data_IF_760397591290
#
_entry.id   IF_760397591290
#
_cell.length_a   1.000
_cell.length_b   1.000
_cell.length_c   1.000
_cell.angle_alpha   90.00
_cell.angle_beta   90.00
_cell.angle_gamma   90.00
#
_symmetry.space_group_name_H-M   'P 1'
#
loop_
_entity.id
_entity.type
_entity.pdbx_description
1 polymer ?
2 non-polymer ?
3 water ?
#
# COMPACT_ATOMS: atom_id res chain seq x y z
N UNK A 5 6.40 17.80 -11.20
CA UNK A 5 6.14 16.80 -10.14
C UNK A 5 5.03 15.81 -10.59
N UNK A 6 5.31 14.50 -10.56
CA UNK A 6 4.32 13.52 -10.98
C UNK A 6 4.39 12.27 -10.13
N UNK A 7 3.23 11.85 -9.66
CA UNK A 7 3.04 10.55 -9.07
C UNK A 7 2.70 9.54 -10.16
N UNK A 8 3.33 8.38 -10.10
CA UNK A 8 3.06 7.28 -11.02
C UNK A 8 3.27 6.01 -10.20
N UNK A 9 2.17 5.34 -9.83
CA UNK A 9 2.30 4.26 -8.87
C UNK A 9 1.43 3.09 -9.32
N UNK A 10 1.91 1.86 -9.13
CA UNK A 10 1.14 0.69 -9.58
C UNK A 10 -0.10 0.38 -8.81
N UNK A 11 -0.43 1.07 -7.70
CA UNK A 11 -1.81 0.97 -7.20
C UNK A 11 -2.82 1.58 -8.16
N UNK A 12 -2.36 2.31 -9.16
CA UNK A 12 -3.20 2.90 -10.16
C UNK A 12 -3.76 4.26 -9.82
N UNK A 13 -3.40 4.85 -8.69
CA UNK A 13 -3.99 6.12 -8.27
C UNK A 13 -2.86 7.13 -8.25
N UNK A 14 -2.80 7.98 -9.26
CA UNK A 14 -1.63 8.82 -9.40
C UNK A 14 -1.80 10.14 -8.67
N UNK A 15 -1.95 10.04 -7.33
CA UNK A 15 -2.18 11.18 -6.44
C UNK A 15 -1.39 10.97 -5.16
N UNK A 16 -0.69 12.00 -4.67
CA UNK A 16 0.04 11.89 -3.42
C UNK A 16 -0.89 11.44 -2.30
N UNK A 17 -0.37 10.59 -1.42
CA UNK A 17 -1.05 10.21 -0.18
C UNK A 17 0.01 9.65 0.75
N UNK A 18 0.14 10.23 1.94
CA UNK A 18 1.08 9.66 2.85
C UNK A 18 2.53 9.87 2.42
N UNK A 19 3.40 8.98 2.90
CA UNK A 19 4.80 9.06 2.54
C UNK A 19 5.00 8.64 1.09
N UNK A 20 5.61 9.53 0.31
CA UNK A 20 5.92 9.27 -1.09
C UNK A 20 7.42 9.02 -1.23
N UNK A 21 7.79 8.17 -2.20
CA UNK A 21 9.19 7.85 -2.47
C UNK A 21 9.50 8.12 -3.94
N UNK A 22 10.72 8.60 -4.21
CA UNK A 22 11.14 9.03 -5.54
C UNK A 22 11.95 7.93 -6.20
N UNK A 23 11.54 7.52 -7.40
CA UNK A 23 12.32 6.58 -8.18
C UNK A 23 13.51 7.27 -8.81
N UNK A 24 14.69 6.71 -8.57
CA UNK A 24 15.94 7.17 -9.14
C UNK A 24 16.04 6.93 -10.63
N UNK A 25 15.22 6.05 -11.18
CA UNK A 25 15.22 5.75 -12.59
C UNK A 25 14.38 6.68 -13.45
N UNK A 26 13.17 7.03 -13.02
CA UNK A 26 12.25 7.80 -13.86
C UNK A 26 11.86 9.14 -13.25
N UNK A 27 12.26 9.39 -12.01
CA UNK A 27 11.96 10.67 -11.35
C UNK A 27 10.46 10.85 -11.12
N UNK A 28 9.70 9.77 -11.06
CA UNK A 28 8.31 9.79 -10.65
C UNK A 28 8.20 9.25 -9.23
N UNK A 29 7.12 9.64 -8.56
CA UNK A 29 6.88 9.29 -7.17
C UNK A 29 5.87 8.17 -7.00
N UNK A 30 6.11 7.32 -6.02
CA UNK A 30 5.22 6.22 -5.67
C UNK A 30 4.85 6.32 -4.20
N UNK A 31 3.73 5.71 -3.82
CA UNK A 31 3.43 5.57 -2.39
C UNK A 31 4.39 4.57 -1.77
N UNK A 32 5.04 4.96 -0.68
CA UNK A 32 5.98 4.03 -0.03
C UNK A 32 5.29 2.73 0.35
N UNK A 33 4.07 2.81 0.86
CA UNK A 33 3.39 1.61 1.33
C UNK A 33 3.09 0.64 0.19
N UNK A 34 2.83 1.16 -1.00
CA UNK A 34 2.64 0.31 -2.15
C UNK A 34 3.84 -0.58 -2.42
N UNK A 35 5.04 -0.08 -2.06
CA UNK A 35 6.33 -0.75 -2.20
C UNK A 35 6.75 -1.42 -0.91
N UNK A 36 5.80 -1.71 -0.03
CA UNK A 36 6.02 -2.52 1.16
C UNK A 36 6.81 -1.76 2.23
N UNK A 37 6.83 -0.44 2.17
CA UNK A 37 7.60 0.41 3.08
C UNK A 37 6.59 1.18 3.94
N UNK A 38 6.56 0.87 5.22
CA UNK A 38 5.69 1.56 6.17
C UNK A 38 6.45 2.58 7.00
N UNK A 39 7.57 2.19 7.57
CA UNK A 39 8.37 3.08 8.39
C UNK A 39 9.33 3.87 7.53
N UNK A 40 9.50 5.16 7.88
CA UNK A 40 10.38 6.04 7.10
C UNK A 40 11.79 5.50 7.09
N UNK A 41 12.19 4.78 8.14
CA UNK A 41 13.53 4.22 8.16
C UNK A 41 13.75 3.08 7.20
N UNK A 42 12.69 2.52 6.64
CA UNK A 42 12.81 1.47 5.64
C UNK A 42 12.81 2.01 4.22
N UNK A 43 12.75 3.33 4.05
CA UNK A 43 12.88 3.95 2.73
C UNK A 43 14.31 3.72 2.29
N UNK A 44 14.54 3.15 1.12
CA UNK A 44 15.92 2.87 0.71
C UNK A 44 16.63 4.15 0.30
N UNK A 45 17.96 4.04 0.32
CA UNK A 45 18.79 5.14 -0.15
C UNK A 45 18.46 5.49 -1.58
N UNK A 46 18.24 4.48 -2.42
CA UNK A 46 17.90 4.68 -3.81
C UNK A 46 16.76 3.74 -4.18
N UNK A 47 15.56 4.27 -4.25
CA UNK A 47 14.39 3.49 -4.62
C UNK A 47 14.30 3.39 -6.12
N UNK A 48 13.89 2.20 -6.58
CA UNK A 48 13.66 1.93 -7.99
C UNK A 48 12.26 1.34 -8.13
N UNK A 49 11.46 1.95 -9.00
CA UNK A 49 10.07 1.51 -9.16
C UNK A 49 10.03 0.19 -9.94
N UNK A 50 8.82 -0.36 -10.08
CA UNK A 50 8.65 -1.66 -10.71
C UNK A 50 8.90 -1.60 -12.21
N UNK A 51 8.62 -0.46 -12.84
CA UNK A 51 8.92 -0.31 -14.25
C UNK A 51 10.42 -0.21 -14.49
N UNK A 52 11.08 0.71 -13.78
CA UNK A 52 12.50 0.89 -13.97
C UNK A 52 13.27 -0.37 -13.59
N UNK A 53 12.80 -1.11 -12.60
CA UNK A 53 13.52 -2.34 -12.23
C UNK A 53 13.59 -3.32 -13.41
N UNK A 54 12.57 -3.33 -14.28
CA UNK A 54 12.54 -4.20 -15.44
C UNK A 54 13.16 -3.57 -16.69
N UNK A 55 13.10 -2.24 -16.82
CA UNK A 55 13.71 -1.58 -17.99
C UNK A 55 15.20 -1.40 -17.80
N UNK A 56 15.63 -1.13 -16.58
CA UNK A 56 17.03 -0.83 -16.28
C UNK A 56 17.48 -1.61 -15.06
N UNK A 57 17.57 -2.93 -15.17
CA UNK A 57 17.98 -3.74 -14.01
C UNK A 57 19.34 -3.36 -13.41
N UNK A 58 20.23 -2.69 -14.16
CA UNK A 58 21.51 -2.28 -13.59
C UNK A 58 21.32 -1.35 -12.40
N UNK A 59 20.20 -0.64 -12.35
CA UNK A 59 19.92 0.20 -11.18
C UNK A 59 19.93 -0.59 -9.88
N UNK A 60 19.56 -1.86 -9.93
CA UNK A 60 19.50 -2.72 -8.75
C UNK A 60 20.84 -3.31 -8.36
N UNK A 61 21.84 -3.24 -9.22
CA UNK A 61 23.15 -3.79 -8.93
C UNK A 61 24.12 -2.70 -8.53
N UNK A 62 23.70 -1.45 -8.62
CA UNK A 62 24.55 -0.30 -8.35
C UNK A 62 24.01 0.54 -7.20
N UNK A 63 23.21 -0.07 -6.34
CA UNK A 63 22.78 0.53 -5.09
C UNK A 63 21.31 0.73 -4.96
N UNK A 64 20.56 0.41 -5.95
CA UNK A 64 19.15 0.65 -5.90
C UNK A 64 18.42 -0.55 -5.37
N UNK A 65 17.20 -0.30 -4.89
CA UNK A 65 16.37 -1.27 -4.24
C UNK A 65 14.95 -1.10 -4.77
N UNK A 66 14.32 -2.19 -5.23
CA UNK A 66 12.91 -2.21 -5.60
C UNK A 66 12.14 -3.09 -4.61
N UNK A 67 10.82 -3.15 -4.80
CA UNK A 67 9.99 -4.11 -4.10
C UNK A 67 9.90 -5.35 -4.95
N UNK A 68 10.75 -6.32 -4.63
CA UNK A 68 10.80 -7.56 -5.39
C UNK A 68 9.51 -8.36 -5.33
N UNK A 69 8.63 -8.08 -4.35
CA UNK A 69 7.40 -8.86 -4.27
C UNK A 69 6.40 -8.52 -5.35
N UNK A 70 6.43 -7.32 -5.91
CA UNK A 70 5.47 -6.90 -6.90
C UNK A 70 6.07 -6.71 -8.29
N UNK A 71 7.39 -6.78 -8.40
CA UNK A 71 8.05 -6.39 -9.64
C UNK A 71 7.45 -7.11 -10.84
N UNK A 72 7.32 -8.44 -10.78
CA UNK A 72 7.01 -9.22 -11.96
C UNK A 72 5.57 -9.69 -11.98
N UNK A 73 4.74 -9.23 -11.06
CA UNK A 73 3.34 -9.59 -11.06
C UNK A 73 2.65 -9.00 -12.27
N UNK A 74 1.47 -9.53 -12.57
CA UNK A 74 0.61 -8.92 -13.57
C UNK A 74 0.11 -7.58 -13.05
N UNK A 75 -0.36 -6.74 -13.98
CA UNK A 75 -0.88 -5.42 -13.61
C UNK A 75 -1.97 -5.55 -12.57
N UNK A 76 -2.91 -6.45 -12.81
CA UNK A 76 -4.06 -6.59 -11.94
C UNK A 76 -3.65 -7.14 -10.59
N UNK A 77 -2.74 -8.12 -10.54
CA UNK A 77 -2.36 -8.66 -9.23
C UNK A 77 -1.56 -7.64 -8.43
N UNK A 78 -0.69 -6.90 -9.10
CA UNK A 78 0.10 -5.87 -8.42
C UNK A 78 -0.81 -4.77 -7.87
N UNK A 79 -1.78 -4.32 -8.66
CA UNK A 79 -2.69 -3.29 -8.20
C UNK A 79 -3.43 -3.71 -6.94
N UNK A 80 -3.92 -4.94 -6.91
CA UNK A 80 -4.63 -5.44 -5.75
C UNK A 80 -3.73 -5.53 -4.52
N UNK A 81 -2.48 -5.94 -4.69
CA UNK A 81 -1.54 -5.97 -3.57
C UNK A 81 -1.25 -4.57 -3.06
N UNK A 82 -0.96 -3.64 -3.96
CA UNK A 82 -0.60 -2.30 -3.55
C UNK A 82 -1.78 -1.62 -2.87
N UNK A 83 -2.98 -1.75 -3.42
CA UNK A 83 -4.15 -1.14 -2.78
C UNK A 83 -4.41 -1.73 -1.41
N UNK A 84 -4.21 -3.03 -1.23
CA UNK A 84 -4.41 -3.61 0.08
C UNK A 84 -3.40 -3.07 1.09
N UNK A 85 -2.16 -2.87 0.65
CA UNK A 85 -1.18 -2.24 1.52
C UNK A 85 -1.61 -0.84 1.92
N UNK A 86 -2.14 -0.07 0.97
CA UNK A 86 -2.65 1.26 1.31
C UNK A 86 -3.78 1.19 2.32
N UNK A 87 -4.67 0.19 2.22
CA UNK A 87 -5.79 0.13 3.15
C UNK A 87 -5.33 -0.30 4.53
N UNK A 88 -4.34 -1.20 4.60
CA UNK A 88 -3.75 -1.52 5.91
C UNK A 88 -3.18 -0.28 6.58
N UNK A 89 -2.46 0.55 5.83
CA UNK A 89 -1.88 1.78 6.41
C UNK A 89 -2.97 2.76 6.81
N UNK A 90 -4.04 2.82 6.05
CA UNK A 90 -5.18 3.65 6.45
C UNK A 90 -5.72 3.22 7.79
N UNK A 91 -5.90 1.91 7.96
CA UNK A 91 -6.42 1.37 9.21
C UNK A 91 -5.52 1.69 10.40
N UNK A 92 -4.20 1.76 10.19
CA UNK A 92 -3.29 2.12 11.29
C UNK A 92 -3.60 3.49 11.89
N UNK A 93 -4.27 4.36 11.14
CA UNK A 93 -4.56 5.72 11.59
C UNK A 93 -6.04 6.01 11.79
N UNK A 94 -6.89 4.99 11.80
CA UNK A 94 -8.32 5.17 11.92
C UNK A 94 -8.91 4.18 12.91
N UNK A 95 -10.09 4.53 13.44
CA UNK A 95 -10.76 3.66 14.42
C UNK A 95 -11.83 2.79 13.78
N UNK A 96 -12.31 3.17 12.61
CA UNK A 96 -13.30 2.39 11.91
C UNK A 96 -13.18 2.73 10.44
N UNK A 97 -13.62 1.79 9.63
CA UNK A 97 -13.64 1.99 8.18
C UNK A 97 -14.91 1.39 7.57
N UNK A 98 -15.18 1.79 6.33
CA UNK A 98 -16.28 1.27 5.53
C UNK A 98 -15.83 1.29 4.09
N UNK A 99 -16.51 0.59 3.20
CA UNK A 99 -16.15 0.74 1.78
C UNK A 99 -16.16 2.19 1.29
N UNK A 100 -17.15 2.99 1.69
CA UNK A 100 -17.19 4.35 1.18
C UNK A 100 -16.02 5.19 1.66
N UNK A 101 -15.63 5.03 2.93
CA UNK A 101 -14.48 5.74 3.46
C UNK A 101 -13.20 5.30 2.76
N UNK A 102 -13.06 3.99 2.53
CA UNK A 102 -11.90 3.48 1.83
C UNK A 102 -11.82 4.07 0.43
N UNK A 103 -12.95 4.09 -0.29
CA UNK A 103 -12.96 4.62 -1.63
C UNK A 103 -12.53 6.09 -1.66
N UNK A 104 -13.07 6.91 -0.75
CA UNK A 104 -12.70 8.32 -0.69
C UNK A 104 -11.22 8.48 -0.38
N UNK A 105 -10.73 7.71 0.61
CA UNK A 105 -9.39 7.91 1.11
C UNK A 105 -8.35 7.49 0.08
N UNK A 106 -8.59 6.40 -0.63
CA UNK A 106 -7.59 5.87 -1.54
C UNK A 106 -7.76 6.34 -2.97
N UNK A 107 -8.89 6.97 -3.29
CA UNK A 107 -9.09 7.47 -4.63
C UNK A 107 -9.57 6.42 -5.61
N UNK A 108 -10.33 5.42 -5.15
CA UNK A 108 -10.71 4.29 -5.96
C UNK A 108 -12.23 4.17 -6.03
N UNK A 109 -12.67 3.28 -6.91
CA UNK A 109 -14.09 2.97 -7.09
C UNK A 109 -14.65 2.22 -5.89
N UNK A 110 -15.95 2.42 -5.66
CA UNK A 110 -16.60 1.78 -4.52
C UNK A 110 -16.48 0.26 -4.56
N UNK A 111 -16.67 -0.37 -5.73
CA UNK A 111 -16.65 -1.82 -5.74
C UNK A 111 -15.27 -2.36 -5.40
N UNK A 112 -14.21 -1.67 -5.82
CA UNK A 112 -12.85 -2.08 -5.47
C UNK A 112 -12.63 -1.89 -3.98
N UNK A 113 -13.07 -0.75 -3.45
CA UNK A 113 -12.98 -0.53 -2.01
C UNK A 113 -13.68 -1.62 -1.21
N UNK A 114 -14.86 -2.06 -1.68
CA UNK A 114 -15.57 -3.12 -0.96
C UNK A 114 -14.75 -4.41 -0.92
N UNK A 115 -14.08 -4.74 -2.02
CA UNK A 115 -13.21 -5.91 -2.01
C UNK A 115 -12.09 -5.79 -0.98
N UNK A 116 -11.50 -4.59 -0.87
CA UNK A 116 -10.46 -4.37 0.12
C UNK A 116 -11.01 -4.49 1.54
N UNK A 117 -12.19 -3.94 1.76
CA UNK A 117 -12.88 -4.07 3.04
C UNK A 117 -13.09 -5.52 3.39
N UNK A 118 -13.50 -6.32 2.41
CA UNK A 118 -13.74 -7.73 2.66
C UNK A 118 -12.45 -8.44 3.02
N UNK A 119 -11.35 -8.08 2.38
CA UNK A 119 -10.08 -8.71 2.74
C UNK A 119 -9.62 -8.29 4.13
N UNK A 120 -9.89 -7.07 4.54
CA UNK A 120 -9.62 -6.68 5.92
C UNK A 120 -10.35 -7.56 6.92
N UNK A 121 -11.57 -7.96 6.61
CA UNK A 121 -12.27 -8.86 7.50
C UNK A 121 -11.55 -10.20 7.55
N UNK A 122 -11.14 -10.72 6.40
CA UNK A 122 -10.44 -12.00 6.38
C UNK A 122 -9.08 -11.94 7.09
N UNK A 123 -8.37 -10.84 6.99
CA UNK A 123 -7.09 -10.73 7.66
C UNK A 123 -7.28 -10.39 9.14
N UNK A 124 -8.56 -10.32 9.59
CA UNK A 124 -9.00 -10.03 10.96
C UNK A 124 -8.55 -8.65 11.46
N UNK A 125 -8.43 -7.71 10.54
CA UNK A 125 -8.04 -6.35 10.90
C UNK A 125 -9.21 -5.55 11.40
N UNK A 126 -10.41 -5.84 10.90
CA UNK A 126 -11.63 -5.14 11.32
C UNK A 126 -12.64 -6.16 11.80
N UNK A 127 -13.42 -5.78 12.80
CA UNK A 127 -14.31 -6.69 13.50
C UNK A 127 -15.18 -5.84 14.40
N UNK A 128 -16.44 -6.09 14.33
CA UNK A 128 -17.29 -5.38 15.26
C UNK A 128 -17.88 -4.16 14.61
N UNK A 129 -19.14 -3.95 14.88
CA UNK A 129 -19.87 -2.89 14.22
C UNK A 129 -19.41 -1.52 14.68
N UNK A 130 -19.20 -0.62 13.72
CA UNK A 130 -18.94 0.75 14.05
C UNK A 130 -20.24 1.46 14.29
N UNK A 131 -20.15 2.76 14.50
CA UNK A 131 -21.34 3.51 14.87
C UNK A 131 -22.36 3.59 13.76
N UNK A 132 -21.94 3.44 12.51
CA UNK A 132 -22.83 3.57 11.38
C UNK A 132 -22.94 2.27 10.60
N UNK A 133 -24.11 2.07 10.00
CA UNK A 133 -24.30 0.86 9.24
C UNK A 133 -23.24 0.75 8.16
N UNK A 134 -22.66 -0.42 8.03
CA UNK A 134 -21.64 -0.63 7.02
C UNK A 134 -20.23 -0.37 7.48
N UNK A 135 -20.05 0.11 8.69
CA UNK A 135 -18.75 0.37 9.26
C UNK A 135 -18.34 -0.75 10.19
N UNK A 136 -17.06 -1.06 10.18
CA UNK A 136 -16.48 -1.95 11.17
C UNK A 136 -15.30 -1.30 11.86
N UNK A 137 -15.11 -1.71 13.10
CA UNK A 137 -14.04 -1.18 13.91
C UNK A 137 -12.71 -1.86 13.62
N UNK A 138 -11.65 -1.05 13.67
CA UNK A 138 -10.31 -1.56 13.54
C UNK A 138 -9.86 -2.22 14.84
N UNK A 139 -9.26 -3.39 14.71
CA UNK A 139 -8.63 -4.11 15.82
C UNK A 139 -7.23 -3.56 15.95
N UNK A 140 -7.09 -2.47 16.69
CA UNK A 140 -5.88 -1.65 16.63
C UNK A 140 -4.66 -2.41 17.09
N UNK A 141 -4.73 -3.04 18.26
CA UNK A 141 -3.53 -3.73 18.72
C UNK A 141 -3.16 -4.91 17.83
N UNK A 142 -4.16 -5.69 17.43
CA UNK A 142 -3.89 -6.83 16.54
C UNK A 142 -3.25 -6.36 15.24
N UNK A 143 -3.76 -5.29 14.66
CA UNK A 143 -3.17 -4.74 13.44
C UNK A 143 -1.71 -4.34 13.67
N UNK A 144 -1.46 -3.58 14.74
CA UNK A 144 -0.12 -3.02 14.92
C UNK A 144 0.89 -4.10 15.28
N UNK A 145 0.48 -5.02 16.15
CA UNK A 145 1.42 -5.94 16.77
C UNK A 145 1.62 -7.21 15.96
N UNK A 146 0.61 -7.59 15.15
CA UNK A 146 0.55 -8.90 14.50
C UNK A 146 0.34 -8.79 12.98
N UNK A 147 -0.72 -8.13 12.54
CA UNK A 147 -1.05 -8.16 11.10
C UNK A 147 -0.05 -7.36 10.30
N UNK A 148 0.23 -6.15 10.73
CA UNK A 148 1.17 -5.30 10.01
C UNK A 148 2.52 -5.97 9.82
N UNK A 149 3.13 -6.61 10.83
CA UNK A 149 4.39 -7.31 10.58
C UNK A 149 4.31 -8.42 9.55
N UNK A 150 3.15 -9.01 9.33
CA UNK A 150 3.04 -10.02 8.27
C UNK A 150 3.37 -9.43 6.90
N UNK A 151 2.96 -8.18 6.66
CA UNK A 151 3.05 -7.53 5.36
C UNK A 151 4.28 -6.65 5.22
N UNK A 152 4.72 -5.99 6.30
CA UNK A 152 5.62 -4.85 6.19
C UNK A 152 6.92 -5.02 6.94
N UNK A 153 7.30 -6.23 7.31
CA UNK A 153 8.54 -6.41 8.03
C UNK A 153 9.76 -6.40 7.12
N UNK A 154 10.83 -5.76 7.62
CA UNK A 154 12.14 -5.70 6.97
C UNK A 154 13.12 -6.10 8.06
N UNK A 155 13.69 -7.28 7.95
CA UNK A 155 14.47 -7.84 9.08
C UNK A 155 15.84 -8.25 8.67
#
# INVERSE_FOLDING_TARGET
SNASYEARCPCGVNKDDGVMILCDGCDKWQHAVCFRILQEGDVPTSHVCEICAKLKPELLRTGGTTDETIQNLSVEARKATCLFRRVLALCLNEDSVSPAFIARSLGIEYTVARGLFNRLIKEQVIKGAGPRRGEKLVEKEYLENIVCPRFFSHN
#
